data_IF_997949791889
#
_entry.id   IF_997949791889
#
_cell.length_a   1.000
_cell.length_b   1.000
_cell.length_c   1.000
_cell.angle_alpha   90.00
_cell.angle_beta   90.00
_cell.angle_gamma   90.00
#
_symmetry.space_group_name_H-M   'P 1'
#
loop_
_entity.id
_entity.type
_entity.pdbx_description
1 polymer ?
#
# COMPACT_ATOMS: atom_id res chain seq x y z
N UNK A 1 -41.30 9.05 26.16
CA UNK A 1 -39.97 8.12 26.45
C UNK A 1 -39.27 8.27 24.97
N UNK A 2 -38.30 9.44 25.07
CA UNK A 2 -37.27 9.39 23.71
C UNK A 2 -35.94 8.40 24.01
N UNK A 3 -36.21 7.92 23.26
CA UNK A 3 -34.92 7.07 23.02
C UNK A 3 -33.68 7.81 22.70
N UNK A 4 -32.82 8.03 23.76
CA UNK A 4 -31.62 9.24 23.59
C UNK A 4 -30.48 8.56 22.51
N UNK A 5 -30.54 8.49 21.28
CA UNK A 5 -30.01 7.70 20.01
C UNK A 5 -28.56 8.00 20.41
N UNK A 6 -27.96 9.56 21.11
CA UNK A 6 -26.70 9.74 20.93
C UNK A 6 -25.56 8.72 21.64
N UNK A 7 -25.77 7.78 21.58
CA UNK A 7 -24.80 6.65 22.18
C UNK A 7 -23.47 5.97 21.95
N UNK A 8 -23.57 6.37 20.13
CA UNK A 8 -22.71 5.36 19.34
C UNK A 8 -20.88 5.96 19.96
N UNK A 9 -20.89 7.55 19.71
CA UNK A 9 -19.77 8.27 19.76
C UNK A 9 -19.13 9.21 21.11
N UNK A 10 -20.57 8.75 21.97
CA UNK A 10 -20.58 10.24 23.14
C UNK A 10 -18.99 9.15 23.98
N UNK A 11 -19.14 8.05 23.95
CA UNK A 11 -18.42 7.19 25.03
C UNK A 11 -16.89 7.94 24.89
N UNK A 12 -16.45 8.05 23.54
CA UNK A 12 -15.25 8.53 22.73
C UNK A 12 -15.02 9.69 23.06
N UNK A 13 -16.16 10.48 22.70
CA UNK A 13 -15.79 11.81 22.58
C UNK A 13 -16.05 12.94 24.08
N UNK A 14 -16.62 11.87 24.84
CA UNK A 14 -16.35 12.27 26.59
C UNK A 14 -15.45 11.99 27.50
N UNK A 15 -14.30 11.48 26.99
CA UNK A 15 -13.21 11.74 27.49
C UNK A 15 -11.94 12.48 27.15
N UNK A 16 -12.22 13.45 27.69
CA UNK A 16 -11.27 14.73 27.76
C UNK A 16 -9.29 14.22 28.00
N UNK A 17 -8.82 12.94 28.64
CA UNK A 17 -8.13 12.35 28.86
C UNK A 17 -7.32 12.27 27.66
N UNK A 18 -7.65 11.81 26.56
CA UNK A 18 -7.60 11.11 25.12
C UNK A 18 -7.94 12.57 23.78
N UNK A 19 -8.47 13.50 24.34
CA UNK A 19 -8.43 14.12 22.92
C UNK A 19 -7.79 15.86 23.57
N UNK A 20 -7.46 16.39 24.60
CA UNK A 20 -6.71 17.76 25.11
C UNK A 20 -7.86 18.62 24.37
N UNK A 21 -8.58 18.60 23.93
CA UNK A 21 -9.78 19.55 23.59
C UNK A 21 -11.59 19.16 24.26
N UNK A 22 -12.00 19.86 24.61
CA UNK A 22 -13.53 19.69 24.96
C UNK A 22 -14.22 19.96 23.44
N UNK A 23 -14.31 18.97 23.01
CA UNK A 23 -15.08 18.17 21.93
C UNK A 23 -14.25 18.60 20.00
N UNK A 24 -13.13 17.60 20.01
CA UNK A 24 -12.66 18.09 18.90
C UNK A 24 -13.56 17.86 18.11
N UNK A 25 -14.09 18.59 16.80
CA UNK A 25 -14.62 18.62 15.33
C UNK A 25 -14.18 17.36 14.69
N UNK A 26 -14.53 15.92 14.75
CA UNK A 26 -14.02 15.16 13.59
C UNK A 26 -14.66 15.43 12.56
N UNK A 27 -13.91 15.75 11.34
CA UNK A 27 -14.37 15.48 10.24
C UNK A 27 -14.11 14.80 8.64
N UNK A 28 -14.84 14.40 7.83
CA UNK A 28 -14.48 13.80 6.83
C UNK A 28 -14.27 14.45 5.88
N UNK A 29 -13.29 14.84 5.36
CA UNK A 29 -12.67 16.42 4.58
C UNK A 29 -12.82 17.21 4.68
N UNK A 30 -14.41 17.77 4.43
CA UNK A 30 -14.84 18.96 4.99
C UNK A 30 -16.59 18.70 5.37
N UNK A 31 -16.83 17.44 6.09
CA UNK A 31 -18.20 17.20 6.28
C UNK A 31 -17.78 17.07 7.90
N UNK A 32 -18.02 17.65 8.84
CA UNK A 32 -18.07 17.44 10.30
C UNK A 32 -19.36 16.25 10.75
N UNK A 33 -18.41 15.02 10.93
CA UNK A 33 -19.10 13.85 11.07
C UNK A 33 -20.16 14.25 12.29
N UNK A 34 -19.40 14.35 13.50
CA UNK A 34 -19.90 14.96 14.82
C UNK A 34 -20.86 15.93 15.21
N UNK A 35 -21.12 16.41 14.28
CA UNK A 35 -22.20 17.70 14.23
C UNK A 35 -23.51 17.50 14.40
N UNK A 36 -24.20 16.44 13.67
CA UNK A 36 -25.55 16.13 13.82
C UNK A 36 -25.72 14.31 13.94
N UNK A 37 -26.30 14.08 15.12
CA UNK A 37 -26.72 12.52 15.01
C UNK A 37 -27.14 11.94 13.50
N UNK A 38 -27.82 12.80 12.82
CA UNK A 38 -27.92 11.90 11.62
C UNK A 38 -27.15 11.84 10.87
N UNK A 39 -25.77 13.20 10.47
CA UNK A 39 -24.99 12.42 9.26
C UNK A 39 -24.25 11.91 10.53
N UNK A 40 -24.10 11.63 11.50
CA UNK A 40 -23.35 10.52 12.07
C UNK A 40 -23.47 9.30 11.52
N UNK A 41 -24.38 8.92 12.09
CA UNK A 41 -25.33 7.33 12.11
C UNK A 41 -25.35 7.07 10.27
N UNK A 42 -25.75 8.18 9.49
CA UNK A 42 -25.74 7.88 7.92
C UNK A 42 -24.14 7.46 7.74
N UNK A 43 -23.14 8.32 7.90
CA UNK A 43 -22.02 7.86 7.86
C UNK A 43 -21.56 6.77 8.06
N UNK A 44 -21.38 6.07 9.61
CA UNK A 44 -21.75 5.05 9.95
C UNK A 44 -22.05 3.97 9.07
N UNK A 45 -23.49 4.10 8.54
CA UNK A 45 -24.36 2.79 8.10
C UNK A 45 -23.92 2.99 6.73
N UNK A 46 -23.40 3.83 6.01
CA UNK A 46 -23.32 3.73 4.45
C UNK A 46 -21.80 3.00 4.93
N UNK A 47 -20.81 3.00 5.58
CA UNK A 47 -19.38 2.76 6.43
C UNK A 47 -19.20 1.34 6.33
N UNK A 48 -20.51 0.64 6.99
CA UNK A 48 -20.74 -0.57 7.16
C UNK A 48 -21.56 -1.10 6.39
N UNK A 49 -21.82 -0.65 5.15
CA UNK A 49 -22.88 -1.31 4.13
C UNK A 49 -21.90 -1.34 2.84
N UNK A 50 -21.04 -0.60 2.85
CA UNK A 50 -19.63 -0.46 2.14
C UNK A 50 -18.54 -1.53 2.72
N UNK A 51 -18.63 -1.88 3.78
CA UNK A 51 -17.48 -3.13 3.86
C UNK A 51 -17.91 -4.25 3.94
N UNK A 52 -19.14 -4.50 4.79
CA UNK A 52 -20.28 -5.40 4.24
C UNK A 52 -20.38 -5.77 3.18
N UNK A 53 -20.71 -4.77 1.56
CA UNK A 53 -20.86 -5.29 0.84
C UNK A 53 -19.64 -6.63 0.34
N UNK A 54 -18.43 -5.35 0.66
CA UNK A 54 -16.58 -5.89 0.01
C UNK A 54 -16.89 -7.25 0.46
N UNK A 55 -17.10 -7.54 2.21
CA UNK A 55 -16.89 -8.55 2.47
C UNK A 55 -17.50 -9.76 2.27
N UNK A 56 -18.94 -9.79 2.10
CA UNK A 56 -20.06 -10.53 1.25
C UNK A 56 -19.47 -11.01 0.12
N UNK A 57 -18.62 -10.05 -0.96
CA UNK A 57 -18.27 -9.94 -2.15
C UNK A 57 -16.97 -11.06 -1.91
N UNK A 58 -16.26 -10.88 -0.57
CA UNK A 58 -15.08 -12.09 -0.95
C UNK A 58 -15.41 -13.45 -0.51
N UNK A 59 -16.50 -13.46 0.61
CA UNK A 59 -16.56 -14.45 1.13
C UNK A 59 -17.44 -14.98 0.10
N UNK A 60 -18.56 -14.67 -1.16
CA UNK A 60 -19.06 -15.61 -1.86
C UNK A 60 -18.38 -15.93 -2.89
N UNK A 61 -17.21 -15.49 -3.06
CA UNK A 61 -16.15 -15.64 -3.96
C UNK A 61 -15.46 -16.70 -3.76
N UNK A 62 -15.21 -16.94 -2.13
CA UNK A 62 -14.13 -17.84 -1.63
C UNK A 62 -14.98 -19.58 -1.21
N UNK A 63 -16.63 -19.20 -1.20
CA UNK A 63 -17.35 -20.23 -1.38
C UNK A 63 -17.16 -21.32 -2.41
N UNK A 64 -17.55 -20.36 -3.92
CA UNK A 64 -17.60 -20.53 -5.19
C UNK A 64 -16.44 -21.13 -5.75
N UNK A 65 -15.53 -20.42 -5.84
CA UNK A 65 -14.09 -20.99 -6.37
C UNK A 65 -12.90 -21.14 -4.88
N UNK A 66 -13.58 -22.50 -4.35
CA UNK A 66 -12.12 -22.52 -3.15
C UNK A 66 -10.37 -22.42 -3.78
N UNK A 67 -10.40 -22.96 -5.26
CA UNK A 67 -8.85 -22.97 -5.35
C UNK A 67 -8.23 -21.77 -6.57
N UNK A 68 -9.42 -20.45 -5.88
CA UNK A 68 -8.75 -19.59 -6.60
C UNK A 68 -7.98 -18.43 -5.68
N UNK A 69 -7.75 -17.68 -5.98
CA UNK A 69 -7.33 -16.40 -4.98
C UNK A 69 -8.60 -15.71 -4.41
N UNK A 70 -8.22 -15.76 -3.19
CA UNK A 70 -9.17 -15.16 -1.90
C UNK A 70 -9.90 -13.67 -2.57
N UNK A 71 -9.04 -13.01 -3.25
CA UNK A 71 -9.80 -11.46 -3.81
C UNK A 71 -9.23 -11.64 -5.12
N UNK A 72 -10.08 -10.87 -5.96
CA UNK A 72 -10.21 -10.89 -7.69
C UNK A 72 -9.43 -9.83 -7.99
N UNK A 73 -8.56 -9.88 -9.18
CA UNK A 73 -8.04 -8.43 -9.06
C UNK A 73 -8.99 -6.68 -8.80
N UNK A 74 -10.16 -7.52 -9.41
CA UNK A 74 -10.96 -6.11 -9.46
C UNK A 74 -11.60 -5.57 -8.61
N UNK A 75 -11.91 -6.70 -7.45
CA UNK A 75 -12.69 -6.36 -6.02
C UNK A 75 -11.31 -5.52 -5.53
N UNK A 76 -9.72 -6.23 -5.95
CA UNK A 76 -8.78 -5.20 -5.29
C UNK A 76 -8.70 -4.27 -5.45
N UNK A 77 -8.39 -3.94 -6.32
CA UNK A 77 -8.64 -2.03 -6.90
C UNK A 77 -9.79 -1.70 -6.23
N UNK A 78 -10.78 -1.19 -6.50
CA UNK A 78 -12.19 -1.05 -5.49
C UNK A 78 -12.19 -0.98 -4.11
N UNK A 79 -11.42 -1.84 -3.60
CA UNK A 79 -10.77 -2.02 -2.34
C UNK A 79 -9.55 -0.67 -1.28
N UNK A 80 -8.82 -0.76 -2.64
CA UNK A 80 -7.66 -0.11 -1.94
C UNK A 80 -8.03 1.27 -2.36
N UNK A 81 -9.19 1.56 -4.11
CA UNK A 81 -9.55 2.88 -4.16
C UNK A 81 -10.33 3.09 -3.12
N UNK A 82 -11.18 2.65 -2.23
CA UNK A 82 -12.20 3.20 -1.05
C UNK A 82 -11.28 3.37 -0.21
N UNK A 83 -10.29 2.14 0.48
CA UNK A 83 -9.87 2.30 1.40
C UNK A 83 -8.93 3.89 1.34
N UNK A 84 -8.03 4.04 0.51
CA UNK A 84 -7.41 5.35 0.13
C UNK A 84 -8.35 6.78 0.42
N UNK A 85 -9.64 6.64 -0.34
CA UNK A 85 -10.39 7.81 0.18
C UNK A 85 -10.86 7.85 1.63
N UNK A 86 -11.13 6.84 1.84
CA UNK A 86 -11.72 6.92 3.09
C UNK A 86 -10.43 7.18 4.13
N UNK A 87 -9.26 6.87 4.23
CA UNK A 87 -8.19 6.96 4.67
C UNK A 87 -7.65 8.65 4.78
N UNK A 88 -7.62 9.03 3.35
CA UNK A 88 -7.71 10.53 3.00
C UNK A 88 -8.41 11.50 3.55
N UNK A 89 -9.67 11.41 3.16
CA UNK A 89 -10.36 11.71 3.94
C UNK A 89 -10.71 12.51 5.21
N UNK A 90 -10.31 11.63 5.99
CA UNK A 90 -9.73 11.84 7.61
C UNK A 90 -8.34 12.33 7.63
N UNK A 91 -7.51 12.15 6.82
CA UNK A 91 -6.54 13.17 7.02
C UNK A 91 -6.06 14.24 6.50
N UNK A 92 -7.11 14.72 5.76
CA UNK A 92 -7.02 16.19 5.03
C UNK A 92 -6.65 17.21 5.70
N UNK A 93 -7.66 17.27 7.12
CA UNK A 93 -7.75 18.62 7.69
C UNK A 93 -6.55 18.58 8.46
N UNK A 94 -6.06 17.64 9.09
CA UNK A 94 -4.78 17.61 9.72
C UNK A 94 -3.26 17.69 8.77
N UNK A 95 -3.70 17.54 7.38
CA UNK A 95 -2.84 18.06 6.38
C UNK A 95 -3.11 19.45 6.07
N UNK A 96 -4.05 20.20 6.27
CA UNK A 96 -4.14 21.50 5.97
C UNK A 96 -4.16 22.10 7.24
N UNK A 97 -3.52 21.50 8.62
CA UNK A 97 -3.69 22.33 9.81
C UNK A 97 -2.01 23.40 9.41
N UNK A 98 -2.18 24.58 9.76
CA UNK A 98 -0.69 25.48 9.98
C UNK A 98 0.48 25.50 10.41
N UNK A 99 0.38 24.13 10.18
CA UNK A 99 1.91 22.99 11.23
C UNK A 99 2.29 22.31 10.22
N UNK A 100 3.92 22.55 10.05
CA UNK A 100 4.28 22.10 8.99
C UNK A 100 4.38 19.92 9.62
N UNK A 101 4.51 20.17 10.70
CA UNK A 101 4.90 18.84 11.69
C UNK A 101 3.44 17.67 11.45
N UNK A 102 2.68 18.71 11.44
CA UNK A 102 1.03 17.82 10.87
C UNK A 102 0.65 17.01 9.49
N UNK A 103 1.25 18.00 8.82
CA UNK A 103 0.84 18.15 7.28
C UNK A 103 2.08 16.90 7.38
N UNK A 104 3.25 16.81 7.71
CA UNK A 104 4.36 15.53 7.48
C UNK A 104 3.79 14.59 8.18
N UNK A 105 3.33 14.39 9.62
CA UNK A 105 2.85 12.85 9.58
C UNK A 105 1.32 12.66 9.44
N UNK A 106 0.59 13.69 9.05
CA UNK A 106 -0.20 13.10 8.24
C UNK A 106 -0.28 12.09 6.62
N UNK A 107 0.94 13.04 5.77
CA UNK A 107 1.43 12.54 4.55
C UNK A 107 2.11 11.01 5.22
N UNK A 108 2.79 11.00 6.10
CA UNK A 108 3.20 9.50 6.34
C UNK A 108 2.58 8.33 7.13
N UNK A 109 1.22 8.87 7.92
CA UNK A 109 0.81 7.68 8.09
C UNK A 109 -0.22 7.64 6.88
N UNK A 110 -0.65 8.55 5.95
CA UNK A 110 -1.31 7.94 4.58
C UNK A 110 -0.13 7.28 3.92
N UNK A 111 0.82 7.60 3.83
CA UNK A 111 2.55 6.78 2.83
C UNK A 111 2.24 4.94 3.54
N UNK A 112 2.30 4.75 4.87
CA UNK A 112 2.26 3.97 5.51
C UNK A 112 0.82 2.73 5.67
N UNK A 113 -0.15 3.32 5.48
CA UNK A 113 -1.21 2.96 5.13
C UNK A 113 -1.59 2.49 3.80
N UNK A 114 -1.10 3.07 2.81
CA UNK A 114 -0.98 2.81 1.11
C UNK A 114 -0.21 1.07 1.04
N UNK A 115 1.09 1.75 1.82
CA UNK A 115 2.11 0.65 1.56
C UNK A 115 1.39 -0.74 2.78
N UNK A 116 0.71 -0.60 3.87
CA UNK A 116 0.30 -2.06 4.08
C UNK A 116 -1.00 -2.31 3.30
N UNK A 117 -1.65 -1.52 2.94
CA UNK A 117 -2.90 -1.91 2.34
C UNK A 117 -2.76 -2.49 1.08
N UNK A 118 -1.53 -2.13 0.18
CA UNK A 118 -0.90 -2.82 -1.12
C UNK A 118 -0.23 -3.48 -0.65
N UNK A 119 0.40 -3.96 -0.11
CA UNK A 119 0.93 -5.36 0.45
C UNK A 119 -0.16 -6.59 0.82
N UNK A 120 -0.94 -6.08 1.99
CA UNK A 120 -1.91 -7.18 1.83
C UNK A 120 -2.78 -7.71 0.75
N UNK A 121 -3.35 -6.37 0.11
CA UNK A 121 -3.83 -6.94 -1.21
C UNK A 121 -2.60 -7.89 -2.34
N UNK A 122 -1.43 -7.89 -2.73
CA UNK A 122 -0.43 -8.72 -3.05
C UNK A 122 -0.57 -9.78 -2.84
N UNK A 123 -0.71 -10.12 -1.55
CA UNK A 123 -0.99 -11.27 -1.06
C UNK A 123 -2.40 -12.07 -1.44
N UNK A 124 -3.17 -11.33 -0.84
CA UNK A 124 -4.73 -11.62 -1.58
C UNK A 124 -4.78 -12.36 -2.70
N UNK A 125 -4.48 -11.49 -3.76
CA UNK A 125 -4.17 -11.42 -5.60
C UNK A 125 -3.25 -11.91 -5.96
N UNK A 126 -1.85 -12.71 -5.39
CA UNK A 126 -0.87 -13.31 -6.07
C UNK A 126 -1.54 -14.82 -5.86
N UNK A 127 -1.76 -15.41 -7.59
CA UNK A 127 -1.79 -16.65 -8.07
C UNK A 127 -0.56 -18.01 -7.29
N UNK A 128 -1.48 -18.53 -6.73
CA UNK A 128 -0.35 -20.05 -6.34
C UNK A 128 -0.11 -20.72 -7.98
N UNK A 129 1.10 -21.53 -8.01
CA UNK A 129 1.77 -22.20 -9.23
C UNK A 129 0.55 -22.87 -10.07
N UNK A 130 -0.14 -23.49 -9.35
CA UNK A 130 -1.08 -24.40 -10.75
C UNK A 130 -2.12 -23.28 -11.62
N UNK A 131 -2.35 -21.87 -10.55
CA UNK A 131 -3.43 -21.08 -11.58
C UNK A 131 -2.41 -20.45 -12.56
N UNK A 132 -1.03 -20.11 -12.26
CA UNK A 132 -0.23 -19.78 -12.69
C UNK A 132 0.03 -20.57 -13.92
N UNK A 133 0.42 -21.59 -14.21
CA UNK A 133 0.66 -22.71 -15.09
C UNK A 133 -1.17 -22.83 -15.99
N UNK A 134 -1.54 -23.17 -15.34
CA UNK A 134 -3.14 -22.86 -15.82
C UNK A 134 -3.39 -21.67 -16.95
N UNK A 135 -2.76 -20.52 -16.14
CA UNK A 135 -3.22 -19.36 -17.30
C UNK A 135 -1.85 -19.19 -18.47
N UNK A 136 -0.78 -19.60 -18.11
CA UNK A 136 0.42 -19.68 -19.59
C UNK A 136 -0.19 -20.63 -20.59
N UNK A 137 -0.60 -21.83 -19.94
CA UNK A 137 -1.28 -22.98 -20.94
C UNK A 137 -2.59 -22.21 -21.80
N UNK A 138 -3.46 -21.58 -21.09
CA UNK A 138 -5.11 -20.98 -21.87
C UNK A 138 -4.90 -19.38 -21.85
N UNK A 139 -3.58 -18.54 -21.75
CA UNK A 139 -3.85 -17.79 -22.64
C UNK A 139 -4.28 -16.97 -23.78
N UNK A 140 -5.22 -16.40 -23.78
CA UNK A 140 -5.42 -16.14 -25.13
C UNK A 140 -4.36 -15.01 -25.37
N UNK A 141 -4.09 -14.58 -26.20
CA UNK A 141 -2.64 -13.59 -26.36
C UNK A 141 -2.93 -12.17 -26.58
N UNK A 142 -3.75 -12.08 -25.98
CA UNK A 142 -4.82 -10.49 -25.54
C UNK A 142 -4.61 -10.13 -24.63
N UNK A 143 -3.66 -8.64 -24.25
CA UNK A 143 -3.31 -8.09 -22.59
C UNK A 143 -4.32 -7.61 -21.81
N UNK A 144 -5.67 -7.89 -22.00
CA UNK A 144 -7.07 -7.87 -21.37
C UNK A 144 -6.67 -8.79 -20.04
N UNK A 145 -6.32 -10.07 -20.98
CA UNK A 145 -6.36 -11.21 -19.85
C UNK A 145 -5.11 -10.73 -18.79
N UNK A 146 -3.80 -10.04 -18.70
CA UNK A 146 -2.97 -9.68 -17.80
C UNK A 146 -3.76 -9.06 -16.81
N UNK A 147 -4.38 -8.07 -16.85
CA UNK A 147 -5.04 -7.17 -16.24
C UNK A 147 -6.58 -7.88 -15.55
N UNK A 148 -7.44 -8.56 -16.16
CA UNK A 148 -8.39 -9.00 -15.14
C UNK A 148 -8.58 -10.68 -15.31
N UNK A 149 -7.37 -11.45 -15.94
CA UNK A 149 -7.54 -12.47 -15.45
C UNK A 149 -6.68 -12.87 -13.60
N UNK A 150 -7.91 -13.31 -12.92
CA UNK A 150 -7.39 -13.89 -11.53
C UNK A 150 -6.50 -14.64 -11.90
N UNK A 151 -6.16 -15.84 -13.03
CA UNK A 151 -4.87 -16.27 -13.10
C UNK A 151 -3.70 -15.73 -13.10
N UNK A 152 -3.82 -14.76 -14.15
CA UNK A 152 -2.89 -14.18 -14.30
C UNK A 152 -1.98 -13.31 -13.36
N UNK A 153 -0.32 -13.21 -13.11
CA UNK A 153 0.58 -12.66 -12.56
C UNK A 153 0.25 -11.17 -12.23
N UNK A 154 0.74 -11.33 -10.89
CA UNK A 154 0.62 -10.22 -9.77
C UNK A 154 0.69 -8.96 -10.37
N UNK A 155 2.11 -8.87 -10.83
CA UNK A 155 2.74 -7.59 -11.33
C UNK A 155 1.76 -6.67 -11.98
N UNK A 156 1.30 -6.37 -12.68
CA UNK A 156 0.60 -5.71 -13.46
C UNK A 156 -0.53 -5.12 -12.80
N UNK A 157 -0.77 -6.28 -11.39
CA UNK A 157 -1.96 -5.50 -10.67
C UNK A 157 -1.76 -4.75 -9.87
N UNK A 158 -0.58 -4.78 -9.27
CA UNK A 158 0.49 -4.09 -8.79
C UNK A 158 0.58 -2.81 -8.94
N UNK A 159 0.80 -2.77 -10.17
CA UNK A 159 1.31 -1.43 -11.24
C UNK A 159 -0.09 -0.75 -11.38
N UNK A 160 -1.54 -1.12 -11.28
CA UNK A 160 -2.28 -0.87 -11.46
C UNK A 160 -3.01 -0.36 -9.47
N UNK A 161 -2.19 -1.22 -8.89
CA UNK A 161 -2.56 -0.51 -7.78
C UNK A 161 -1.84 0.62 -6.89
N UNK A 162 -0.46 0.81 -7.75
CA UNK A 162 0.13 2.00 -7.39
C UNK A 162 0.05 3.05 -8.49
N UNK A 163 -1.24 3.02 -9.25
CA UNK A 163 -1.77 4.03 -10.05
C UNK A 163 -2.65 4.65 -9.18
N UNK A 164 -3.98 4.25 -8.78
CA UNK A 164 -4.44 4.27 -7.90
C UNK A 164 -4.07 5.09 -6.90
N UNK A 165 -3.25 4.44 -5.95
CA UNK A 165 -2.74 4.83 -4.67
C UNK A 165 -2.22 6.37 -5.23
N UNK A 166 -1.18 6.51 -6.26
CA UNK A 166 -0.53 7.84 -6.13
C UNK A 166 -1.67 8.75 -7.07
N UNK A 167 -2.57 8.16 -7.94
CA UNK A 167 -3.18 9.41 -8.49
C UNK A 167 -4.26 10.20 -7.63
N UNK A 168 -4.08 9.74 -6.30
CA UNK A 168 -4.99 10.27 -5.19
C UNK A 168 -3.86 11.29 -3.92
N UNK A 169 -2.90 10.17 -3.92
CA UNK A 169 -1.81 10.65 -3.03
C UNK A 169 -0.81 11.79 -3.87
N UNK A 170 -0.50 11.29 -4.53
CA UNK A 170 0.45 12.43 -5.56
C UNK A 170 -0.18 14.16 -5.20
N UNK A 171 -1.23 14.36 -5.52
CA UNK A 171 -2.10 15.84 -5.74
C UNK A 171 -2.26 16.22 -4.88
N UNK A 172 -2.82 15.66 -3.85
CA UNK A 172 -2.51 15.72 -2.17
C UNK A 172 -1.82 16.30 -1.55
N UNK A 173 -0.37 15.77 -1.57
CA UNK A 173 0.83 15.95 -1.59
C UNK A 173 1.31 17.57 -1.77
N UNK A 174 0.82 17.83 -3.08
CA UNK A 174 1.00 19.22 -3.39
C UNK A 174 -0.23 20.44 -2.90
N UNK A 175 -0.98 20.26 -3.00
CA UNK A 175 -1.86 20.78 -2.52
C UNK A 175 -1.78 21.21 -0.66
N UNK A 176 -1.36 20.12 -0.08
CA UNK A 176 -1.15 20.79 1.77
C UNK A 176 0.65 21.01 1.92
N UNK A 177 1.40 21.72 0.49
CA UNK A 177 2.87 22.52 0.68
C UNK A 177 3.72 21.28 0.50
N UNK A 178 3.33 20.42 1.31
CA UNK A 178 4.58 18.90 1.31
C UNK A 178 5.46 19.58 -0.15
N UNK A 179 4.54 19.33 -1.11
CA UNK A 179 5.13 18.70 -2.28
C UNK A 179 6.09 19.42 -2.93
N UNK A 180 5.65 21.18 -2.74
CA UNK A 180 6.30 22.02 -3.21
C UNK A 180 7.56 22.46 -2.18
N UNK A 181 7.44 22.39 -1.17
CA UNK A 181 8.76 22.53 -0.40
C UNK A 181 10.03 21.65 -0.55
N UNK A 182 9.81 20.47 -0.72
CA UNK A 182 10.51 19.42 -0.72
C UNK A 182 10.35 18.31 -1.83
N UNK A 183 10.11 19.32 -2.94
CA UNK A 183 9.89 18.37 -4.68
C UNK A 183 10.81 17.26 -4.88
N UNK A 184 11.81 17.77 -4.29
CA UNK A 184 13.06 16.33 -4.64
C UNK A 184 13.03 15.05 -3.81
N UNK A 185 12.90 15.43 -2.65
CA UNK A 185 12.63 14.12 -1.92
C UNK A 185 11.34 13.60 -1.75
N UNK A 186 10.46 14.09 -2.04
CA UNK A 186 8.78 13.90 -2.52
C UNK A 186 9.02 12.93 -3.88
N UNK A 187 9.51 13.36 -4.67
CA UNK A 187 9.80 12.52 -6.10
C UNK A 187 10.56 11.64 -6.14
N UNK A 188 11.63 11.48 -4.96
CA UNK A 188 12.55 10.02 -4.80
C UNK A 188 11.65 9.36 -3.69
N UNK A 189 10.88 9.72 -3.01
CA UNK A 189 10.14 9.05 -2.36
C UNK A 189 9.35 8.52 -3.18
N UNK A 190 8.35 9.16 -3.66
CA UNK A 190 7.32 8.56 -4.72
C UNK A 190 8.09 7.38 -5.53
N UNK A 191 9.12 7.67 -5.99
CA UNK A 191 9.93 6.49 -7.04
C UNK A 191 10.10 5.44 -6.42
N UNK A 192 10.49 5.97 -5.30
CA UNK A 192 11.48 4.71 -4.62
C UNK A 192 10.03 3.26 -3.79
N UNK A 193 9.07 4.18 -3.74
CA UNK A 193 8.55 2.88 -2.89
C UNK A 193 7.13 2.33 -3.97
N UNK A 194 7.00 3.01 -5.25
CA UNK A 194 6.57 2.43 -5.98
C UNK A 194 7.78 1.07 -6.78
N UNK A 195 8.60 1.64 -6.72
CA UNK A 195 9.80 0.41 -7.55
C UNK A 195 9.44 -0.75 -6.30
N UNK A 196 9.50 -0.17 -4.97
CA UNK A 196 9.76 -1.17 -3.92
C UNK A 196 8.50 -2.28 -3.85
N UNK A 197 7.78 -1.92 -4.35
CA UNK A 197 5.87 -2.12 -3.97
C UNK A 197 6.28 -3.17 -4.92
N UNK A 198 6.68 -2.94 -6.37
CA UNK A 198 6.45 -3.40 -7.56
C UNK A 198 7.92 -4.83 -7.56
N UNK A 199 9.05 -4.49 -6.57
CA UNK A 199 10.03 -5.50 -6.11
C UNK A 199 9.35 -6.67 -5.38
N UNK A 200 8.49 -6.36 -4.35
CA UNK A 200 8.35 -7.20 -3.52
C UNK A 200 6.85 -7.69 -3.92
N UNK A 201 5.94 -7.16 -4.97
CA UNK A 201 4.83 -8.05 -5.97
C UNK A 201 5.35 -9.13 -6.41
N UNK A 202 7.21 -8.92 -7.02
CA UNK A 202 7.65 -9.86 -8.42
C UNK A 202 8.22 -10.63 -7.12
N UNK A 203 8.82 -10.24 -5.84
CA UNK A 203 9.30 -11.60 -5.12
C UNK A 203 8.49 -12.44 -4.47
N UNK A 204 6.50 -11.86 -3.70
CA UNK A 204 6.00 -13.09 -3.43
C UNK A 204 5.43 -13.60 -4.49
N UNK A 205 5.35 -12.82 -6.25
CA UNK A 205 4.94 -13.97 -6.94
C UNK A 205 6.06 -15.44 -7.24
N UNK A 206 6.93 -14.66 -7.34
CA UNK A 206 8.30 -16.37 -7.25
C UNK A 206 7.98 -16.95 -6.45
N UNK A 207 7.87 -16.78 -4.94
CA UNK A 207 7.82 -17.67 -3.57
C UNK A 207 6.75 -18.80 -4.37
N UNK A 208 5.03 -18.11 -4.81
CA UNK A 208 3.97 -18.86 -4.99
C UNK A 208 4.24 -19.76 -6.18
N UNK A 209 5.28 -19.46 -7.23
CA UNK A 209 5.07 -19.80 -8.14
C UNK A 209 6.11 -21.47 -8.00
N UNK A 210 6.64 -21.36 -6.95
CA UNK A 210 8.08 -22.05 -6.79
C UNK A 210 7.47 -23.02 -5.85
N UNK A 211 7.65 -24.47 -6.08
CA UNK A 211 7.23 -25.94 -5.66
C UNK A 211 7.85 -25.75 -3.96
N UNK A 212 7.29 -25.32 -3.16
CA UNK A 212 7.54 -25.33 -1.55
C UNK A 212 6.46 -25.69 -0.70
N UNK A 213 6.44 -26.22 0.53
CA UNK A 213 5.55 -26.14 1.07
C UNK A 213 5.37 -24.91 1.72
N UNK A 214 3.91 -24.81 1.40
CA UNK A 214 3.68 -23.38 2.55
C UNK A 214 4.60 -21.93 1.90
N UNK A 215 4.05 -21.77 0.90
CA UNK A 215 5.19 -21.00 0.01
C UNK A 215 4.82 -19.46 0.67
N UNK A 216 3.21 -19.09 1.86
CA UNK A 216 3.12 -18.24 2.42
C UNK A 216 3.58 -17.32 3.52
N UNK A 217 4.33 -18.50 4.17
CA UNK A 217 5.00 -18.69 5.17
C UNK A 217 6.54 -17.85 4.76
N UNK A 218 6.87 -18.50 3.61
CA UNK A 218 8.39 -18.00 3.13
C UNK A 218 8.03 -16.81 2.26
N UNK A 219 7.29 -16.23 2.23
CA UNK A 219 6.62 -15.54 1.44
C UNK A 219 7.07 -14.06 2.72
N UNK A 220 6.10 -14.04 4.01
CA UNK A 220 5.86 -13.63 5.07
C UNK A 220 7.51 -13.41 5.15
N UNK A 221 7.98 -14.16 5.75
CA UNK A 221 9.51 -14.46 6.71
C UNK A 221 10.29 -13.68 5.77
N UNK A 222 10.21 -14.02 4.49
CA UNK A 222 11.64 -12.96 3.68
C UNK A 222 11.31 -11.40 3.52
N UNK A 223 9.46 -11.24 3.30
CA UNK A 223 9.32 -9.84 3.31
C UNK A 223 9.51 -8.91 4.45
N UNK A 224 9.01 -9.83 5.72
CA UNK A 224 9.91 -8.78 7.01
C UNK A 224 10.97 -8.73 7.40
N UNK A 225 11.71 -9.99 6.78
CA UNK A 225 13.12 -9.71 7.37
C UNK A 225 13.71 -8.51 6.39
N UNK A 226 13.15 -8.41 4.95
CA UNK A 226 13.69 -7.45 3.72
C UNK A 226 12.87 -6.18 4.18
N UNK A 227 12.25 -6.16 4.43
CA UNK A 227 11.32 -4.11 4.89
C UNK A 227 11.01 -4.46 6.13
N UNK A 228 11.32 -4.90 7.54
CA UNK A 228 11.50 -4.35 8.75
C UNK A 228 12.79 -4.48 9.36
N UNK A 229 13.64 -6.25 9.70
CA UNK A 229 14.37 -6.17 10.08
C UNK A 229 15.80 -5.52 9.39
N UNK A 230 16.12 -5.09 8.19
CA UNK A 230 17.16 -4.31 7.37
C UNK A 230 16.71 -2.49 8.37
N UNK A 231 15.68 -2.28 7.60
CA UNK A 231 15.44 -0.89 8.45
C UNK A 231 15.73 -0.68 9.57
N UNK A 232 15.53 -1.46 10.37
CA UNK A 232 15.29 -1.50 11.72
C UNK A 232 16.50 -1.40 12.52
N UNK A 233 17.55 -2.33 11.31
CA UNK A 233 19.01 -2.55 12.34
C UNK A 233 20.15 -1.08 11.51
N UNK A 234 19.63 -0.85 10.40
CA UNK A 234 20.02 0.78 9.94
C UNK A 234 19.52 1.61 10.96
N UNK A 235 18.81 1.69 11.49
CA UNK A 235 18.45 3.00 12.61
C UNK A 235 18.78 2.66 13.82
N UNK A 236 18.92 1.20 14.11
CA UNK A 236 19.48 1.00 15.56
C UNK A 236 20.96 0.99 15.80
N UNK A 237 21.69 0.92 14.43
CA UNK A 237 22.94 1.92 14.30
C UNK A 237 23.54 3.47 13.76
N UNK A 238 21.96 4.23 14.18
CA UNK A 238 22.14 5.33 13.89
C UNK A 238 22.54 5.79 12.16
N UNK A 239 22.47 4.66 11.50
CA UNK A 239 23.54 4.52 9.98
C UNK A 239 22.11 5.63 9.18
N UNK A 240 22.33 7.02 9.93
CA UNK A 240 21.47 7.90 9.11
C UNK A 240 21.87 8.90 7.47
N UNK A 241 21.06 9.17 6.77
CA UNK A 241 21.48 9.78 5.61
C UNK A 241 22.14 10.96 6.19
N UNK A 242 21.91 11.70 7.01
CA UNK A 242 22.39 13.14 7.60
C UNK A 242 23.66 13.00 8.40
N UNK A 243 24.27 11.83 8.85
CA UNK A 243 25.19 11.46 9.28
C UNK A 243 26.55 11.19 8.27
N UNK A 244 26.03 10.34 7.64
CA UNK A 244 26.64 9.44 6.58
C UNK A 244 26.06 9.81 5.28
N UNK A 245 25.76 10.64 4.12
CA UNK A 245 24.96 10.34 3.01
C UNK A 245 25.05 9.32 1.93
N UNK A 246 26.29 8.50 1.72
CA UNK A 246 26.38 6.94 1.24
C UNK A 246 25.54 6.03 1.32
N UNK A 247 24.76 6.46 3.08
CA UNK A 247 23.79 5.44 3.40
C UNK A 247 22.33 5.49 2.84
N UNK A 248 21.72 6.95 2.52
CA UNK A 248 20.63 7.27 1.67
C UNK A 248 20.81 6.36 0.40
N UNK A 249 21.44 5.57 -0.29
CA UNK A 249 21.48 4.38 -1.25
C UNK A 249 20.53 3.59 -0.56
N UNK A 250 20.91 2.70 0.54
CA UNK A 250 20.46 1.83 1.02
C UNK A 250 19.00 1.71 1.16
N UNK A 251 18.42 2.82 2.55
CA UNK A 251 17.52 3.55 2.90
C UNK A 251 16.44 3.46 1.49
N UNK A 252 16.81 3.88 0.33
CA UNK A 252 16.28 4.32 -0.71
C UNK A 252 15.54 2.71 -1.20
N UNK A 253 17.04 1.52 -1.41
CA UNK A 253 16.51 0.56 -1.64
C UNK A 253 16.08 -0.20 -1.49
N UNK A 254 15.64 0.05 0.67
CA UNK A 254 14.31 -0.75 1.27
C UNK A 254 13.46 0.37 0.98
N UNK A 255 13.29 0.79 0.21
CA UNK A 255 11.71 1.48 0.20
C UNK A 255 11.49 2.63 1.33
N UNK A 256 12.42 3.04 2.09
CA UNK A 256 12.34 3.84 2.97
C UNK A 256 12.65 5.17 2.61
N UNK A 257 11.72 6.07 3.13
CA UNK A 257 11.83 7.23 2.88
C UNK A 257 12.56 8.34 3.97
N UNK A 258 14.01 8.92 3.37
CA UNK A 258 14.69 10.07 3.95
C UNK A 258 14.13 11.33 4.33
N UNK A 259 12.60 11.67 3.71
CA UNK A 259 11.54 12.89 3.80
C UNK A 259 11.50 13.24 5.21
N UNK A 260 11.88 12.60 6.46
CA UNK A 260 11.98 12.68 7.73
C UNK A 260 13.19 12.93 8.12
N UNK A 261 14.67 12.89 7.58
CA UNK A 261 15.58 13.40 7.43
C UNK A 261 16.05 15.03 6.95
N UNK A 262 16.50 15.55 8.00
CA UNK A 262 16.95 17.32 7.26
C UNK A 262 18.45 16.80 6.24
N UNK A 263 17.57 16.03 5.08
CA UNK A 263 18.27 15.52 3.93
C UNK A 263 19.96 16.78 3.50
N UNK A 264 21.11 16.52 3.39
CA UNK A 264 22.44 17.15 2.76
C UNK A 264 21.92 17.34 1.31
N UNK A 265 21.85 18.04 1.05
CA UNK A 265 22.30 17.75 -0.84
C UNK A 265 23.12 16.79 -1.42
N UNK A 266 23.94 16.71 -0.92
CA UNK A 266 24.98 15.67 -0.69
C UNK A 266 24.52 13.83 -1.21
N UNK A 267 23.34 13.66 -0.11
CA UNK A 267 22.82 12.40 0.02
C UNK A 267 21.69 12.00 -1.08
N UNK A 268 20.83 13.29 -2.05
CA UNK A 268 20.37 13.12 -3.38
C UNK A 268 20.78 12.08 -4.43
N UNK A 269 22.51 11.98 -4.75
CA UNK A 269 23.24 11.49 -5.60
C UNK A 269 22.78 9.60 -5.22
N UNK A 270 23.49 9.58 -4.17
CA UNK A 270 23.38 8.12 -3.19
C UNK A 270 21.64 7.92 -3.24
N UNK A 271 20.94 8.28 -3.24
CA UNK A 271 19.28 7.99 -3.20
C UNK A 271 18.81 7.83 -4.53
N UNK A 272 19.24 8.48 -5.62
CA UNK A 272 19.08 8.14 -6.85
C UNK A 272 19.70 7.28 -7.19
N UNK A 273 21.08 6.73 -6.60
CA UNK A 273 21.93 5.26 -6.91
C UNK A 273 21.08 3.66 -6.51
N UNK A 274 20.35 4.14 -5.25
CA UNK A 274 19.49 3.53 -4.72
C UNK A 274 18.23 2.64 -5.80
N UNK A 275 17.61 4.03 -5.86
CA UNK A 275 16.87 3.94 -7.35
C UNK A 275 16.97 2.96 -8.71
N UNK A 276 18.58 3.44 -8.85
CA UNK A 276 19.12 2.74 -9.85
C UNK A 276 19.01 1.68 -9.66
N UNK A 277 19.56 0.91 -8.10
CA UNK A 277 19.63 -0.32 -7.94
C UNK A 277 18.75 -1.01 -7.93
N UNK A 278 17.50 -0.39 -7.37
CA UNK A 278 15.99 -1.25 -7.79
C UNK A 278 15.58 -1.39 -9.13
N UNK A 279 15.69 -1.04 -9.77
CA UNK A 279 15.49 -0.91 -11.33
C UNK A 279 16.33 -2.39 -12.16
N UNK A 280 17.39 -2.48 -11.47
CA UNK A 280 18.54 -3.71 -12.15
C UNK A 280 17.58 -4.76 -11.22
N UNK A 281 17.28 -4.82 -9.80
CA UNK A 281 17.16 -5.96 -9.04
C UNK A 281 15.75 -6.54 -9.56
N UNK A 282 14.81 -5.38 -10.13
CA UNK A 282 13.18 -5.26 -11.02
C UNK A 282 13.25 -6.47 -12.20
N UNK A 283 14.12 -5.85 -12.46
CA UNK A 283 13.97 -6.61 -14.06
C UNK A 283 14.94 -7.28 -14.17
N UNK A 284 16.08 -8.24 -12.98
CA UNK A 284 16.41 -9.07 -12.92
C UNK A 284 15.21 -10.17 -12.32
N UNK A 285 14.61 -9.79 -11.46
CA UNK A 285 13.39 -10.82 -11.01
C UNK A 285 12.82 -10.69 -12.00
N UNK A 286 12.09 -10.22 -12.78
CA UNK A 286 11.03 -10.07 -14.16
C UNK A 286 11.94 -10.84 -14.93
N UNK A 287 12.79 -10.99 -15.37
CA UNK A 287 13.64 -12.34 -16.03
C UNK A 287 13.73 -13.31 -15.66
N UNK A 288 14.10 -13.23 -14.29
CA UNK A 288 13.99 -14.56 -13.71
C UNK A 288 12.86 -15.22 -13.65
N UNK A 289 11.43 -14.44 -13.11
CA UNK A 289 10.46 -15.36 -13.23
C UNK A 289 9.73 -15.48 -14.54
N UNK A 290 10.46 -14.71 -16.11
CA UNK A 290 10.10 -14.88 -17.25
C UNK A 290 10.67 -16.49 -17.66
N UNK A 291 12.24 -16.98 -17.00
CA UNK A 291 12.80 -18.10 -17.37
C UNK A 291 11.85 -18.89 -16.74
N UNK A 292 11.05 -18.61 -15.01
CA UNK A 292 10.62 -20.01 -14.45
C UNK A 292 9.33 -20.38 -15.13
N UNK A 293 8.52 -19.68 -16.01
CA UNK A 293 7.44 -19.17 -16.60
C UNK A 293 7.73 -20.65 -17.58
N UNK A 294 8.79 -20.34 -18.52
CA UNK A 294 9.07 -20.94 -19.61
C UNK A 294 9.65 -22.62 -19.38
N UNK A 295 10.14 -22.82 -18.10
CA UNK A 295 10.43 -24.43 -17.70
C UNK A 295 9.19 -24.53 -17.09
N UNK A 296 8.26 -24.04 -16.36
CA UNK A 296 6.81 -24.28 -16.46
C UNK A 296 6.13 -24.89 -17.89
N UNK A 297 6.52 -24.21 -18.45
CA UNK A 297 5.36 -24.88 -19.81
C UNK A 297 6.09 -25.65 -20.55
N UNK A 298 7.51 -26.12 -20.72
CA UNK A 298 8.33 -26.94 -21.09
C UNK A 298 8.39 -28.54 -20.41
N UNK A 299 8.03 -28.51 -19.03
CA UNK A 299 7.74 -29.72 -18.20
C UNK A 299 6.57 -30.31 -18.33
N UNK A 300 5.64 -29.87 -18.84
CA UNK A 300 4.10 -29.98 -18.88
C UNK A 300 3.40 -30.16 -20.16
N UNK A 301 4.43 -30.31 -21.31
CA UNK A 301 4.49 -30.17 -22.59
C UNK A 301 4.55 -31.62 -22.86
#
# INVERSE_FOLDING_TARGET
MSANINLIWRPLLDRPEILGEKNPVISWFFLPINDTVLVSHSFALLTLGIVGFLMWRMMLRNFRKPRSTPISKRQSYAILACLEVFALGFLVQLGFANNENNATLAATIMYVLTFISTLVLIFGICPQRQALLDWARYRSGSWQSLIWSDKSPVVLAVVIHLIIANALLVPWLFTIGIGTKKVVATVLLVIGTVNMLLIYGTFIQQVFATKIRNPVIWAIGGLSLWAIVFPTMLGLLQLTPERFPPIAALWTLFGYSFWYFDTPPAAIPFAVAGIVLQWLILGFMLWKFQQTMDKLKAVNS
#
